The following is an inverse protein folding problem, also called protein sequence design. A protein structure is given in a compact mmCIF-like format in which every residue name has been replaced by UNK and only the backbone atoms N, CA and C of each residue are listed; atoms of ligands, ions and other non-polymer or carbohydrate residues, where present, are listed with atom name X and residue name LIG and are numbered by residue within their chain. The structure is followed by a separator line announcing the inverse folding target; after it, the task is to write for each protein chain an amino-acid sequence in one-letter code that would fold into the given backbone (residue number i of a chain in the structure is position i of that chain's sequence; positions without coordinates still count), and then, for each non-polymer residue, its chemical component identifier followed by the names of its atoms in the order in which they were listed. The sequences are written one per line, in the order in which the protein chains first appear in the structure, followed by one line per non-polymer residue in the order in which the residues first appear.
data_IF_681712692160
#
_entry.id   IF_681712692160
#
_cell.length_a   1.000
_cell.length_b   1.000
_cell.length_c   1.000
_cell.angle_alpha   90.00
_cell.angle_beta   90.00
_cell.angle_gamma   90.00
#
_symmetry.space_group_name_H-M   'P 1'
#
loop_
_entity.id
_entity.type
_entity.pdbx_description
1 polymer ?
#
# COMPACT_ATOMS: atom_id res chain seq x y z
N UNK A 1 17.28 13.09 6.26
CA UNK A 1 16.81 14.71 6.14
C UNK A 1 15.24 14.61 5.66
N UNK A 2 14.34 15.44 6.02
CA UNK A 2 12.90 15.05 5.93
C UNK A 2 12.71 16.84 5.60
N UNK A 3 12.13 17.00 4.40
CA UNK A 3 11.85 18.45 4.20
C UNK A 3 10.07 18.85 3.67
N UNK A 4 9.72 19.03 4.46
CA UNK A 4 7.96 19.38 3.83
C UNK A 4 7.43 20.79 4.03
N UNK A 5 6.16 20.57 3.27
CA UNK A 5 5.23 22.05 2.94
C UNK A 5 6.25 23.16 3.48
N UNK A 6 7.10 23.47 2.46
CA UNK A 6 7.61 25.15 2.74
C UNK A 6 7.78 25.49 1.11
N UNK A 7 7.56 27.19 1.06
CA UNK A 7 8.32 27.73 -0.29
C UNK A 7 9.28 28.41 0.32
N UNK A 8 9.61 28.83 1.40
CA UNK A 8 10.61 29.55 2.21
C UNK A 8 11.82 29.56 1.35
N UNK A 9 12.55 30.32 0.92
CA UNK A 9 14.14 30.13 0.32
C UNK A 9 14.97 28.85 1.43
N UNK A 10 15.05 27.81 0.73
CA UNK A 10 16.30 27.18 1.34
C UNK A 10 17.23 26.58 0.96
N UNK A 11 18.61 26.41 1.69
CA UNK A 11 19.67 25.99 1.45
C UNK A 11 20.42 24.87 1.82
N UNK A 12 21.06 24.17 1.22
CA UNK A 12 21.84 23.23 1.90
C UNK A 12 23.11 23.14 1.28
N UNK A 13 24.08 23.44 2.10
CA UNK A 13 26.10 23.21 1.90
C UNK A 13 26.35 22.19 2.56
N UNK A 14 26.91 21.49 1.22
CA UNK A 14 27.96 19.88 2.13
C UNK A 14 27.26 19.03 2.99
N UNK A 15 26.68 18.37 2.21
CA UNK A 15 26.11 17.30 3.11
C UNK A 15 26.02 16.01 2.47
N UNK A 16 26.22 14.95 3.63
CA UNK A 16 26.93 14.14 3.82
C UNK A 16 25.47 13.21 4.22
N UNK A 17 25.05 12.28 3.60
CA UNK A 17 23.69 11.07 4.61
C UNK A 17 23.66 9.72 4.18
N UNK A 18 23.86 9.19 5.27
CA UNK A 18 25.05 7.56 4.95
C UNK A 18 23.80 6.75 5.81
N UNK A 19 24.16 5.51 5.51
CA UNK A 19 23.40 4.41 6.18
C UNK A 19 22.08 4.36 6.88
N UNK A 20 20.94 4.88 6.52
CA UNK A 20 19.55 5.13 6.97
C UNK A 20 19.30 3.91 6.40
N UNK A 21 17.99 3.35 6.87
CA UNK A 21 16.87 2.23 6.59
C UNK A 21 16.12 2.43 5.89
N UNK A 22 15.33 3.35 5.55
CA UNK A 22 14.06 3.39 4.14
C UNK A 22 14.40 4.48 3.41
N UNK A 23 15.11 5.39 4.31
CA UNK A 23 15.21 6.87 3.06
C UNK A 23 16.09 7.85 4.14
N UNK A 24 17.09 8.09 3.29
CA UNK A 24 17.99 9.39 3.29
C UNK A 24 17.69 10.95 3.05
N UNK A 25 16.96 10.97 1.99
CA UNK A 25 16.78 12.98 1.79
C UNK A 25 15.28 12.26 1.13
N UNK A 26 14.24 12.74 1.86
CA UNK A 26 12.57 13.34 1.12
C UNK A 26 12.44 15.26 0.95
N UNK A 27 12.28 15.33 0.08
CA UNK A 27 11.43 16.49 0.11
C UNK A 27 9.97 16.47 -0.55
N UNK A 28 8.76 16.78 0.27
CA UNK A 28 7.59 17.09 -0.14
C UNK A 28 6.95 18.13 -0.42
N UNK A 29 6.45 18.59 -1.08
CA UNK A 29 5.63 19.99 -1.79
C UNK A 29 6.54 21.18 -0.83
N UNK A 30 8.08 21.00 -1.39
CA UNK A 30 9.21 21.76 -1.46
C UNK A 30 9.35 23.09 -2.58
N UNK A 31 9.53 24.30 -1.98
CA UNK A 31 10.26 25.36 -3.31
C UNK A 31 10.87 26.34 -2.93
N UNK A 32 11.59 26.48 -3.99
CA UNK A 32 12.74 27.84 -3.81
C UNK A 32 13.99 27.02 -3.68
N UNK A 33 14.29 25.87 -3.30
CA UNK A 33 16.03 25.09 -2.54
C UNK A 33 16.29 24.69 -3.63
N UNK A 34 17.67 25.28 -2.75
CA UNK A 34 19.38 24.91 -3.59
C UNK A 34 20.00 23.92 -2.54
N UNK A 35 20.21 22.66 -2.83
CA UNK A 35 20.93 21.63 -2.61
C UNK A 35 22.26 21.72 -3.01
N UNK A 36 23.55 21.92 -2.39
CA UNK A 36 25.20 21.83 -3.28
C UNK A 36 26.08 20.84 -2.52
N UNK A 37 26.21 19.91 -3.36
CA UNK A 37 27.77 18.86 -2.57
C UNK A 37 27.07 18.20 -1.53
N UNK A 38 25.69 17.63 -1.79
CA UNK A 38 24.60 16.51 -1.10
C UNK A 38 25.49 15.27 -1.71
N UNK A 39 25.86 14.05 -0.90
CA UNK A 39 26.28 12.80 -0.78
C UNK A 39 25.39 11.91 -0.10
N UNK A 40 24.66 10.63 -1.15
CA UNK A 40 23.98 10.02 -0.50
C UNK A 40 24.89 8.66 -0.21
N UNK A 41 25.27 7.62 0.75
CA UNK A 41 26.41 6.34 1.27
C UNK A 41 24.98 5.45 1.45
N UNK A 42 24.65 4.81 0.94
CA UNK A 42 23.84 3.37 1.17
C UNK A 42 25.07 2.46 2.00
N UNK A 43 24.94 1.22 2.96
CA UNK A 43 25.75 0.43 3.48
C UNK A 43 24.94 -1.02 3.99
N UNK A 44 26.03 -2.11 3.92
CA UNK A 44 25.24 -3.49 3.38
C UNK A 44 24.20 -3.67 5.18
N UNK A 45 24.37 -3.32 6.04
CA UNK A 45 23.76 -3.92 7.59
C UNK A 45 22.63 -2.89 7.21
N UNK A 46 22.41 -2.27 7.07
CA UNK A 46 21.42 -0.74 6.97
C UNK A 46 20.60 -0.37 5.71
N UNK A 47 21.34 -0.03 5.06
CA UNK A 47 21.30 0.76 3.82
C UNK A 47 20.89 -0.08 2.26
N UNK A 48 20.93 -1.35 2.42
CA UNK A 48 20.78 -2.09 1.44
C UNK A 48 19.08 -1.69 0.70
N UNK A 49 18.26 -1.43 1.09
CA UNK A 49 16.36 -1.26 0.43
C UNK A 49 16.32 0.35 0.47
N UNK A 50 17.76 0.91 1.57
CA UNK A 50 17.34 2.72 1.45
C UNK A 50 16.67 3.03 -0.02
N UNK A 51 16.27 4.02 0.03
CA UNK A 51 15.69 5.01 -1.01
C UNK A 51 16.63 6.57 -0.86
N UNK A 52 17.51 6.60 -1.39
CA UNK A 52 18.19 7.76 -1.22
C UNK A 52 17.71 8.64 -1.20
N UNK A 53 17.18 9.21 -2.42
CA UNK A 53 16.18 10.82 -2.96
C UNK A 53 14.89 10.37 -3.06
N UNK A 54 14.16 11.38 -2.25
CA UNK A 54 12.73 11.04 -3.04
C UNK A 54 11.89 12.73 -3.29
N UNK A 55 11.38 13.03 -4.62
CA UNK A 55 10.74 14.34 -4.69
C UNK A 55 9.61 14.33 -5.40
N UNK A 56 8.82 14.96 -4.38
CA UNK A 56 7.38 14.62 -4.42
C UNK A 56 6.82 16.21 -4.38
N UNK A 57 5.60 16.47 -5.24
CA UNK A 57 5.53 17.86 -5.23
C UNK A 57 6.15 18.69 -5.36
N UNK A 58 7.64 18.74 -5.43
CA UNK A 58 8.27 19.90 -5.18
C UNK A 58 8.48 20.88 -6.57
N UNK A 59 9.25 21.90 -6.85
CA UNK A 59 9.20 22.93 -7.66
C UNK A 59 10.28 23.95 -7.24
N UNK A 60 10.61 24.46 -8.39
CA UNK A 60 11.93 25.42 -8.52
C UNK A 60 13.01 25.20 -7.69
N UNK A 61 13.85 24.38 -7.81
CA UNK A 61 14.52 23.56 -7.16
C UNK A 61 16.00 22.99 -7.51
N UNK A 62 17.03 23.53 -7.27
CA UNK A 62 18.43 22.97 -7.46
C UNK A 62 19.37 22.07 -6.80
N UNK A 63 19.62 21.05 -7.76
CA UNK A 63 20.68 19.94 -7.18
C UNK A 63 21.84 20.34 -8.04
N UNK A 64 23.03 20.59 -7.31
CA UNK A 64 24.69 20.88 -8.08
C UNK A 64 25.47 20.11 -7.07
N UNK A 65 26.50 19.07 -7.89
CA UNK A 65 27.42 18.43 -7.26
C UNK A 65 26.86 17.20 -6.53
N UNK A 66 26.05 16.30 -7.09
CA UNK A 66 25.16 15.08 -6.07
C UNK A 66 25.82 14.18 -6.64
N UNK A 67 26.16 13.55 -5.37
CA UNK A 67 26.70 12.30 -5.21
C UNK A 67 26.05 10.88 -4.73
N UNK A 68 25.13 10.00 -5.61
CA UNK A 68 24.64 9.05 -5.04
C UNK A 68 25.91 7.78 -4.74
N UNK A 69 26.30 7.03 -3.73
CA UNK A 69 27.23 5.95 -3.22
C UNK A 69 26.60 4.92 -2.81
N UNK A 70 27.08 3.79 -3.76
CA UNK A 70 27.09 2.80 -2.66
C UNK A 70 27.98 1.85 -2.29
N UNK A 71 28.51 1.12 -1.11
CA UNK A 71 29.83 0.81 -0.64
C UNK A 71 30.16 -0.81 -1.38
N UNK A 72 31.30 -0.76 -1.05
CA UNK A 72 32.19 -2.02 -1.87
C UNK A 72 30.98 -3.37 -0.98
N UNK A 73 31.06 -3.61 -0.01
CA UNK A 73 30.03 -4.10 0.68
C UNK A 73 28.35 -4.42 0.31
N UNK A 74 27.94 -4.05 -0.38
CA UNK A 74 26.57 -4.42 -0.80
C UNK A 74 26.77 -5.77 -2.30
N UNK A 75 25.94 -6.20 -1.78
CA UNK A 75 25.60 -7.52 -2.29
C UNK A 75 24.55 -7.73 -2.93
N UNK A 76 23.56 -6.89 -3.14
CA UNK A 76 22.16 -6.69 -4.21
C UNK A 76 21.97 -5.48 -4.82
N UNK A 77 21.94 -5.27 -5.47
CA UNK A 77 20.86 -4.31 -6.59
C UNK A 77 19.76 -3.66 -6.31
N UNK A 78 19.78 -2.27 -6.16
CA UNK A 78 18.77 -1.40 -5.86
C UNK A 78 18.34 -0.33 -7.16
N UNK A 79 17.15 -0.69 -7.46
CA UNK A 79 16.10 -0.17 -8.67
C UNK A 79 16.31 1.40 -9.01
N UNK A 80 16.39 2.57 -8.02
CA UNK A 80 16.54 3.61 -8.44
C UNK A 80 17.04 4.83 -6.83
N UNK A 81 18.18 5.60 -7.34
CA UNK A 81 18.58 6.54 -6.80
C UNK A 81 17.47 7.53 -6.42
N UNK A 82 16.72 8.20 -7.44
CA UNK A 82 16.50 9.26 -7.08
C UNK A 82 14.57 9.10 -7.78
N UNK A 83 13.67 8.92 -6.77
CA UNK A 83 12.52 8.53 -7.14
C UNK A 83 11.56 10.25 -6.98
N UNK A 84 11.39 10.20 -8.51
CA UNK A 84 10.22 11.62 -8.36
C UNK A 84 8.90 11.57 -8.52
N UNK A 85 8.07 12.44 -8.00
CA UNK A 85 6.64 12.53 -8.59
C UNK A 85 5.81 13.92 -8.61
N UNK A 86 5.49 14.29 -9.86
CA UNK A 86 4.83 15.44 -9.85
C UNK A 86 5.52 16.76 -9.94
N UNK A 87 7.04 16.62 -10.05
CA UNK A 87 8.18 17.67 -10.29
C UNK A 87 7.99 18.76 -11.03
N UNK A 88 8.54 19.91 -10.91
CA UNK A 88 8.54 20.75 -12.34
C UNK A 88 9.85 21.73 -11.60
N UNK A 89 9.88 22.02 -12.79
CA UNK A 89 11.78 23.33 -12.76
C UNK A 89 12.27 22.61 -11.77
N UNK A 90 12.85 21.53 -11.75
CA UNK A 90 13.93 21.15 -11.08
C UNK A 90 15.22 20.99 -11.75
N UNK A 91 16.23 21.12 -11.55
CA UNK A 91 17.55 21.45 -11.94
C UNK A 91 18.33 20.67 -11.12
N UNK A 92 19.22 19.37 -12.01
CA UNK A 92 20.29 18.87 -11.71
C UNK A 92 21.51 19.49 -12.01
N UNK A 93 22.46 19.22 -11.37
CA UNK A 93 23.79 19.93 -12.21
C UNK A 93 25.21 18.93 -11.30
N UNK A 94 25.69 18.48 -12.77
CA UNK A 94 27.30 17.77 -12.49
C UNK A 94 26.59 16.47 -11.19
N UNK A 95 25.80 15.31 -11.73
CA UNK A 95 25.48 14.17 -11.53
C UNK A 95 26.28 12.90 -11.00
N UNK A 96 26.00 12.41 -10.05
CA UNK A 96 27.42 11.15 -9.98
C UNK A 96 27.06 10.07 -9.53
N UNK A 97 26.32 8.97 -10.09
CA UNK A 97 25.85 7.40 -9.33
C UNK A 97 26.96 6.54 -9.74
N UNK A 98 27.34 5.90 -8.32
CA UNK A 98 28.86 5.86 -7.82
C UNK A 98 28.69 4.18 -7.25
N UNK A 99 29.40 3.81 -7.06
CA UNK A 99 29.69 2.13 -6.64
C UNK A 99 31.18 1.74 -6.98
N UNK A 100 31.68 1.32 -5.98
CA UNK A 100 33.17 0.56 -5.88
C UNK A 100 33.12 -1.24 -6.21
N UNK A 101 31.84 -1.68 -6.31
CA UNK A 101 30.94 -3.15 -6.86
C UNK A 101 30.09 -2.58 -8.36
N UNK A 102 30.11 -3.86 -8.41
CA UNK A 102 29.15 -3.83 -10.10
C UNK A 102 28.17 -3.42 -9.60
N UNK A 103 26.97 -3.69 -8.95
CA UNK A 103 26.03 -2.42 -8.60
C UNK A 103 26.02 -1.07 -8.14
N UNK A 104 25.85 -0.24 -9.19
CA UNK A 104 25.09 1.02 -8.32
C UNK A 104 23.70 0.82 -8.28
N UNK A 105 22.72 2.13 -8.28
CA UNK A 105 21.72 1.95 -8.52
C UNK A 105 21.22 1.69 -10.16
N UNK A 106 20.50 0.86 -10.73
CA UNK A 106 20.12 0.20 -12.33
C UNK A 106 19.42 1.60 -12.63
N UNK A 107 18.62 2.52 -11.93
CA UNK A 107 18.25 3.61 -12.74
C UNK A 107 18.27 4.66 -11.56
N UNK A 108 19.36 5.37 -12.12
CA UNK A 108 19.98 7.14 -11.54
C UNK A 108 18.31 7.97 -11.29
N UNK A 109 17.72 8.14 -11.74
CA UNK A 109 16.49 8.78 -11.90
C UNK A 109 15.14 8.14 -12.56
N UNK A 110 14.23 8.37 -11.80
CA UNK A 110 12.96 7.72 -12.01
C UNK A 110 11.87 8.28 -11.76
N UNK A 111 11.21 9.05 -13.02
CA UNK A 111 9.76 9.52 -12.53
C UNK A 111 8.18 8.90 -12.44
N UNK A 112 8.08 8.74 -11.58
CA UNK A 112 7.04 7.50 -11.37
C UNK A 112 5.54 7.46 -12.34
N UNK A 113 5.12 8.58 -12.28
CA UNK A 113 4.04 9.04 -13.04
C UNK A 113 4.26 9.09 -14.45
N UNK A 114 5.06 9.82 -14.80
CA UNK A 114 5.59 9.97 -16.66
C UNK A 114 6.40 8.53 -17.13
N UNK A 115 6.75 7.34 -15.79
CA UNK A 115 6.93 5.89 -16.39
C UNK A 115 8.49 6.27 -17.04
N UNK A 116 9.15 7.48 -17.40
CA UNK A 116 10.50 7.87 -17.79
C UNK A 116 11.64 7.92 -16.98
N UNK A 117 12.82 7.15 -17.50
CA UNK A 117 13.87 6.89 -16.68
C UNK A 117 15.56 7.93 -17.38
N UNK A 118 16.38 8.29 -16.69
CA UNK A 118 17.38 8.63 -16.37
C UNK A 118 18.59 7.77 -16.39
N UNK A 119 19.38 6.98 -17.42
CA UNK A 119 20.45 5.62 -16.93
C UNK A 119 21.86 6.00 -16.73
N UNK A 120 21.99 7.18 -17.58
CA UNK A 120 23.99 7.51 -17.62
C UNK A 120 24.08 7.71 -15.90
N UNK A 121 25.13 7.18 -15.47
CA UNK A 121 25.57 6.90 -14.50
C UNK A 121 26.22 8.61 -13.97
N UNK A 122 26.83 9.22 -14.95
CA UNK A 122 27.63 10.28 -14.77
C UNK A 122 26.90 11.69 -15.80
N UNK A 123 26.30 12.45 -15.31
CA UNK A 123 26.17 13.66 -16.14
C UNK A 123 26.23 14.74 -15.71
N UNK A 124 26.53 15.97 -16.76
CA UNK A 124 26.46 17.33 -16.42
C UNK A 124 25.34 18.20 -15.97
N UNK A 125 24.10 17.62 -16.59
CA UNK A 125 22.95 18.37 -16.48
C UNK A 125 21.10 17.54 -16.64
N UNK A 126 20.78 17.54 -15.62
CA UNK A 126 19.46 17.07 -16.11
C UNK A 126 17.96 18.22 -15.73
N UNK A 127 17.25 18.56 -16.26
CA UNK A 127 16.12 19.31 -16.28
C UNK A 127 14.98 18.85 -16.36
N UNK A 128 14.32 18.74 -15.18
CA UNK A 128 12.44 18.21 -15.06
C UNK A 128 11.61 19.56 -14.99
N UNK A 129 11.28 19.33 -16.09
CA UNK A 129 10.14 20.83 -16.44
C UNK A 129 8.77 20.47 -15.80
N UNK A 130 8.01 19.59 -15.59
CA UNK A 130 6.64 18.58 -14.90
C UNK A 130 6.00 19.14 -16.53
N UNK A 131 6.71 18.97 -17.57
CA UNK A 131 5.42 18.96 -19.16
C UNK A 131 6.10 17.59 -19.63
N UNK A 132 6.97 16.46 -19.67
CA UNK A 132 7.18 15.21 -19.66
C UNK A 132 5.74 14.81 -19.87
N UNK A 133 5.85 14.21 -21.46
CA UNK A 133 5.19 13.12 -21.67
C UNK A 133 5.35 11.77 -20.84
N UNK A 134 3.95 11.09 -20.38
CA UNK A 134 4.38 9.84 -20.00
C UNK A 134 4.93 8.97 -21.01
N UNK A 135 5.91 7.91 -21.10
CA UNK A 135 7.05 7.29 -22.04
C UNK A 135 5.38 6.25 -22.73
N UNK A 136 4.58 5.79 -21.79
CA UNK A 136 3.76 4.70 -22.35
C UNK A 136 2.14 5.79 -22.12
N UNK A 137 1.22 5.87 -23.46
CA UNK A 137 -0.14 6.94 -23.12
C UNK A 137 -0.37 5.82 -22.23
N UNK A 138 -1.93 5.99 -21.32
CA UNK A 138 -2.67 5.18 -20.76
C UNK A 138 -4.05 5.50 -22.11
N UNK A 139 -4.32 4.61 -22.36
CA UNK A 139 -5.77 4.97 -23.42
C UNK A 139 -6.96 4.50 -23.15
N UNK A 140 -6.87 4.25 -21.77
CA UNK A 140 -8.44 3.37 -21.23
C UNK A 140 -9.33 2.43 -21.91
N UNK A 141 -8.31 2.05 -22.66
CA UNK A 141 -9.00 0.96 -23.64
C UNK A 141 -9.95 -0.38 -22.81
N UNK A 142 -11.04 -0.26 -23.23
CA UNK A 142 -11.57 -1.73 -22.88
C UNK A 142 -10.83 -2.62 -22.68
N UNK A 143 -10.74 -3.69 -21.74
CA UNK A 143 -10.26 -4.73 -21.80
C UNK A 143 -8.73 -4.97 -21.74
N UNK A 144 -7.90 -4.06 -22.41
CA UNK A 144 -6.38 -3.35 -22.08
C UNK A 144 -5.64 -3.29 -20.93
N UNK A 145 -5.05 -4.21 -19.98
CA UNK A 145 -4.44 -4.01 -19.00
C UNK A 145 -3.26 -2.78 -19.44
N UNK A 146 -3.43 -1.78 -18.03
CA UNK A 146 -2.17 -0.87 -18.44
C UNK A 146 -1.40 -0.44 -16.95
N UNK A 147 0.30 -0.65 -17.14
CA UNK A 147 0.65 -0.30 -16.11
C UNK A 147 0.37 0.92 -15.43
N UNK A 148 0.31 1.80 -14.64
CA UNK A 148 0.05 2.68 -13.47
C UNK A 148 1.13 3.36 -13.43
N UNK A 149 2.05 2.60 -12.71
CA UNK A 149 3.19 2.71 -12.07
C UNK A 149 3.75 1.59 -11.43
N UNK A 150 5.31 1.60 -11.62
CA UNK A 150 6.39 0.22 -10.67
C UNK A 150 7.35 1.19 -10.11
N UNK A 151 7.71 0.20 -9.39
CA UNK A 151 8.78 0.68 -7.84
C UNK A 151 8.49 0.23 -6.70
N UNK A 152 7.55 -0.52 -6.47
CA UNK A 152 6.83 -0.87 -5.52
C UNK A 152 7.99 -1.86 -5.07
N UNK A 153 7.92 -2.42 -3.78
CA UNK A 153 8.42 -3.21 -2.74
C UNK A 153 7.61 -4.79 -3.01
N UNK A 154 6.40 -4.57 -2.48
CA UNK A 154 5.20 -5.14 -2.62
C UNK A 154 4.01 -4.58 -2.09
N UNK A 155 3.11 -4.05 -3.92
CA UNK A 155 2.11 -3.22 -3.75
C UNK A 155 1.02 -4.28 -2.91
N UNK A 156 0.12 -3.59 -2.18
CA UNK A 156 -0.98 -4.36 -1.48
C UNK A 156 -2.05 -3.69 -1.07
N UNK A 157 -2.83 -4.04 -0.46
CA UNK A 157 -3.68 -3.39 1.04
C UNK A 157 -4.55 -2.54 0.43
N UNK A 158 -5.58 -2.44 -1.01
CA UNK A 158 -5.77 -2.13 -1.36
C UNK A 158 -7.66 -1.55 -1.00
N UNK A 159 -7.55 -0.04 -1.27
CA UNK A 159 -9.21 0.50 -1.21
C UNK A 159 -9.36 1.58 -1.76
N UNK A 160 -11.00 2.05 -1.85
CA UNK A 160 -11.50 3.20 -2.38
C UNK A 160 -12.07 4.02 -1.48
N UNK A 161 -12.08 5.64 -2.27
CA UNK A 161 -12.83 5.90 -1.40
C UNK A 161 -14.45 6.42 -3.00
N UNK A 162 -15.04 7.48 -2.65
CA UNK A 162 -16.42 7.87 -3.18
C UNK A 162 -16.27 8.72 -3.96
N UNK A 163 -15.24 8.95 -4.24
CA UNK A 163 -14.35 10.25 -5.43
C UNK A 163 -13.78 8.60 -7.00
N UNK A 164 -13.50 7.67 -6.60
CA UNK A 164 -13.00 6.76 -6.98
C UNK A 164 -11.50 6.56 -7.07
N UNK A 165 -10.96 7.29 -6.16
CA UNK A 165 -9.22 7.29 -5.92
C UNK A 165 -8.85 6.08 -5.25
N UNK A 166 -8.35 5.65 -5.55
CA UNK A 166 -7.27 4.02 -5.31
C UNK A 166 -6.27 4.50 -3.99
N UNK A 167 -6.35 3.65 -2.80
CA UNK A 167 -4.92 3.61 -2.22
C UNK A 167 -4.70 2.29 -1.90
N UNK A 168 -3.36 2.07 -1.27
CA UNK A 168 -2.56 0.82 -1.23
C UNK A 168 -1.37 1.19 -0.55
N UNK A 169 -0.99 -0.21 0.09
CA UNK A 169 0.15 0.25 0.44
C UNK A 169 1.47 -0.88 0.16
N UNK A 170 2.54 -0.71 1.10
CA UNK A 170 3.88 -1.28 1.02
C UNK A 170 4.01 -2.09 2.51
N UNK A 171 4.13 -2.90 2.97
CA UNK A 171 3.67 -3.24 4.46
C UNK A 171 5.30 -3.35 4.64
N UNK A 172 6.23 -3.99 4.47
CA UNK A 172 7.73 -4.00 4.26
C UNK A 172 8.56 -2.11 4.24
N UNK A 173 8.36 -1.76 3.69
CA UNK A 173 8.88 0.34 2.76
C UNK A 173 8.06 0.83 3.96
N UNK A 174 6.64 0.76 5.00
CA UNK A 174 5.70 1.23 5.39
C UNK A 174 5.10 2.47 5.19
N UNK A 175 4.73 2.20 3.53
CA UNK A 175 4.52 3.66 3.07
C UNK A 175 3.40 2.83 2.12
N UNK A 176 2.12 4.37 2.27
CA UNK A 176 0.96 3.76 1.87
C UNK A 176 0.73 5.35 0.77
N UNK A 177 0.07 4.26 -0.46
CA UNK A 177 0.07 5.81 -1.54
C UNK A 177 -1.05 6.08 -1.96
N UNK A 178 -1.53 6.91 -3.19
CA UNK A 178 -3.03 7.10 -3.31
C UNK A 178 -2.72 7.13 -4.76
N UNK A 179 -3.48 6.53 -5.69
CA UNK A 179 -4.17 7.14 -7.32
C UNK A 179 -5.20 7.77 -7.29
N UNK A 180 -4.86 8.76 -7.78
CA UNK A 180 -5.90 9.97 -7.98
C UNK A 180 -7.05 9.87 -9.57
N UNK A 181 -8.06 9.79 -9.03
CA UNK A 181 -8.86 9.53 -10.47
C UNK A 181 -9.04 10.65 -10.89
N UNK A 182 -9.27 11.81 -10.49
CA UNK A 182 -8.98 13.60 -11.03
C UNK A 182 -7.79 13.76 -12.26
N UNK A 183 -6.55 13.14 -12.12
CA UNK A 183 -5.41 13.68 -12.55
C UNK A 183 -4.72 12.40 -13.24
N UNK A 184 -5.06 11.27 -12.55
CA UNK A 184 -4.05 10.06 -13.42
C UNK A 184 -2.92 9.61 -13.05
N UNK A 185 -2.58 10.27 -11.20
CA UNK A 185 -1.11 10.51 -10.94
C UNK A 185 -1.14 9.66 -9.74
N UNK A 186 -0.39 9.56 -9.38
CA UNK A 186 0.28 8.77 -7.69
C UNK A 186 1.05 9.66 -7.15
N UNK A 187 0.27 9.57 -5.84
CA UNK A 187 1.06 9.91 -4.41
C UNK A 187 1.60 8.96 -3.36
N UNK A 188 2.90 9.20 -2.55
CA UNK A 188 2.96 8.61 -1.14
C UNK A 188 2.24 9.64 -0.38
N UNK A 189 1.38 9.19 0.31
CA UNK A 189 0.80 9.61 1.30
C UNK A 189 1.24 9.59 2.54
N UNK A 190 2.15 8.52 2.64
CA UNK A 190 2.82 8.78 4.32
C UNK A 190 3.84 7.32 4.49
N UNK A 191 5.08 7.65 4.71
CA UNK A 191 6.23 6.86 5.33
C UNK A 191 6.23 6.74 7.13
N UNK A 192 5.24 5.45 7.38
CA UNK A 192 4.75 5.20 9.07
C UNK A 192 5.99 4.82 9.48
N UNK A 193 6.37 4.72 10.93
CA UNK A 193 6.67 3.90 11.73
C UNK A 193 6.33 2.52 12.07
N UNK A 194 5.16 2.04 11.69
CA UNK A 194 4.74 0.62 12.04
C UNK A 194 4.54 0.68 9.88
N UNK A 195 4.22 -0.91 10.10
CA UNK A 195 3.85 -1.83 8.70
C UNK A 195 2.72 -1.86 8.72
N UNK A 196 1.81 -0.91 7.37
CA UNK A 196 0.32 -1.03 7.00
C UNK A 196 0.39 -2.21 6.59
N UNK A 197 -0.82 -3.26 7.14
CA UNK A 197 -1.14 -4.46 6.24
C UNK A 197 -1.97 -4.22 5.58
N UNK A 198 -3.14 -3.53 5.42
CA UNK A 198 -4.37 -3.31 4.82
C UNK A 198 -5.29 -1.83 4.84
N UNK A 199 -5.75 -1.69 3.80
CA UNK A 199 -6.60 -0.46 3.88
C UNK A 199 -7.82 -0.94 4.29
N UNK A 200 -8.68 0.31 4.29
CA UNK A 200 -10.27 0.52 4.28
C UNK A 200 -10.14 2.02 4.00
N UNK A 201 -11.76 2.06 3.96
CA UNK A 201 -12.28 3.54 3.45
C UNK A 201 -13.56 3.47 4.12
N UNK A 202 -13.98 4.33 5.14
CA UNK A 202 -15.48 4.35 5.89
C UNK A 202 -16.67 4.90 4.97
N UNK A 203 -17.25 5.30 5.50
CA UNK A 203 -18.53 5.96 4.63
C UNK A 203 -18.62 7.77 4.25
N UNK A 204 -17.75 8.51 4.67
CA UNK A 204 -16.81 9.30 4.95
C UNK A 204 -16.16 9.92 4.32
N UNK A 205 -15.27 8.51 3.59
CA UNK A 205 -13.59 9.20 2.69
C UNK A 205 -12.82 9.05 4.28
N UNK A 206 -12.78 8.60 5.16
CA UNK A 206 -11.61 8.47 5.95
C UNK A 206 -10.95 7.23 5.54
N UNK A 207 -9.78 7.36 5.44
CA UNK A 207 -8.81 6.42 5.25
C UNK A 207 -8.36 5.61 6.43
N UNK A 208 -8.73 4.13 6.45
CA UNK A 208 -8.49 3.49 7.58
C UNK A 208 -7.38 2.73 7.35
N UNK A 209 -6.33 2.26 8.17
CA UNK A 209 -5.24 1.44 8.11
C UNK A 209 -5.22 0.68 8.80
N UNK A 210 -4.55 -0.79 9.11
CA UNK A 210 -4.70 -1.83 9.72
C UNK A 210 -3.02 -1.67 10.04
N UNK A 211 -2.77 -1.26 11.10
CA UNK A 211 -1.00 -1.67 11.37
C UNK A 211 -0.32 -2.71 12.01
N UNK A 212 0.20 -3.20 11.65
CA UNK A 212 1.02 -4.68 12.69
C UNK A 212 2.16 -3.37 13.85
N UNK A 213 1.30 -3.49 15.02
CA UNK A 213 1.50 -2.92 15.97
C UNK A 213 2.85 -4.07 16.85
N UNK A 214 3.97 -3.81 17.26
CA UNK A 214 4.99 -4.22 18.42
C UNK A 214 5.28 -3.68 19.67
N UNK A 215 4.95 -3.82 20.69
CA UNK A 215 5.65 -2.82 21.83
C UNK A 215 6.64 -2.72 21.40
N UNK A 216 7.54 -1.95 21.97
CA UNK A 216 8.68 -1.58 22.02
C UNK A 216 9.46 -2.13 23.69
N UNK A 217 10.29 -2.80 23.45
CA UNK A 217 11.44 -3.31 25.08
C UNK A 217 11.88 -1.88 25.14
N UNK A 218 11.37 -1.72 26.28
CA UNK A 218 11.74 -0.77 27.68
C UNK A 218 10.99 0.16 27.54
N UNK A 219 9.71 0.48 26.29
CA UNK A 219 9.07 1.53 26.51
C UNK A 219 7.76 1.41 26.99
N UNK A 220 7.85 1.87 28.90
CA UNK A 220 6.92 2.08 29.60
C UNK A 220 6.33 2.73 29.51
N UNK A 221 4.55 2.65 29.42
CA UNK A 221 3.54 3.17 30.06
C UNK A 221 3.25 3.55 31.63
N UNK A 222 3.43 4.55 32.15
CA UNK A 222 3.30 4.68 33.93
C UNK A 222 3.88 3.74 34.30
N UNK A 223 5.65 3.35 33.61
CA UNK A 223 6.35 2.10 34.33
C UNK A 223 6.23 0.88 34.05
N UNK A 224 5.18 0.12 33.70
CA UNK A 224 4.63 -0.68 32.88
C UNK A 224 5.26 -1.24 31.43
N UNK A 225 5.84 -2.29 31.14
CA UNK A 225 5.86 -2.44 29.65
C UNK A 225 4.31 -2.97 29.33
N UNK A 226 4.27 -1.97 27.42
CA UNK A 226 2.98 -2.20 26.94
C UNK A 226 3.37 -3.82 26.46
N UNK A 227 2.02 -4.02 26.12
CA UNK A 227 1.63 -5.76 26.08
C UNK A 227 0.52 -5.96 24.86
N UNK A 228 -0.06 -6.67 24.30
CA UNK A 228 -0.24 -6.58 23.17
C UNK A 228 -1.47 -8.44 23.81
N UNK A 229 -2.86 -8.27 23.44
CA UNK A 229 -3.91 -9.41 23.74
C UNK A 229 -3.36 -10.66 22.56
N UNK A 230 -3.15 -11.66 23.04
CA UNK A 230 -3.73 -12.61 22.30
C UNK A 230 -4.82 -12.76 22.13
N UNK A 231 -4.97 -13.13 20.52
CA UNK A 231 -6.45 -13.38 19.90
C UNK A 231 -6.80 -14.76 20.14
N UNK A 232 -7.99 -15.41 20.75
CA UNK A 232 -8.74 -16.43 20.48
C UNK A 232 -8.18 -17.41 19.01
N UNK A 233 -8.63 -16.59 18.22
CA UNK A 233 -8.17 -16.90 16.83
C UNK A 233 -6.41 -17.10 15.77
N UNK A 234 -6.10 -17.08 17.05
CA UNK A 234 -4.40 -16.77 16.92
C UNK A 234 -3.97 -18.34 16.79
N UNK A 235 -4.49 -19.05 17.42
CA UNK A 235 -4.27 -20.92 16.96
C UNK A 235 -4.42 -20.76 15.16
N UNK A 236 -4.18 -22.48 15.05
CA UNK A 236 -4.84 -22.81 13.99
C UNK A 236 -4.02 -22.32 12.37
N UNK A 237 -3.04 -21.44 12.58
CA UNK A 237 -2.62 -20.22 11.60
C UNK A 237 -0.92 -20.58 11.96
N UNK A 238 -0.54 -21.10 10.70
CA UNK A 238 1.13 -20.48 11.22
C UNK A 238 1.95 -19.61 10.88
N UNK A 239 1.25 -18.70 10.77
CA UNK A 239 1.51 -16.67 10.73
C UNK A 239 1.54 -16.44 12.40
N UNK A 240 1.17 -17.64 12.93
CA UNK A 240 1.06 -16.97 14.32
C UNK A 240 1.86 -18.16 15.13
N UNK A 241 2.96 -17.67 16.34
CA UNK A 241 3.94 -18.37 16.92
C UNK A 241 4.83 -18.36 15.86
N UNK A 242 5.98 -19.41 16.26
CA UNK A 242 7.53 -19.36 15.61
C UNK A 242 8.26 -17.96 15.47
N UNK A 243 8.27 -17.37 16.32
CA UNK A 243 8.71 -15.95 16.37
C UNK A 243 8.16 -14.89 15.61
N UNK A 244 6.59 -15.26 15.02
CA UNK A 244 5.62 -14.37 14.69
C UNK A 244 4.65 -14.31 16.07
N UNK A 245 4.90 -13.71 16.91
CA UNK A 245 4.00 -13.14 18.22
C UNK A 245 4.43 -11.73 19.05
N UNK A 246 3.59 -11.71 19.91
CA UNK A 246 4.10 -10.06 20.29
C UNK A 246 3.38 -9.19 19.86
N UNK A 247 2.77 -9.16 18.62
CA UNK A 247 2.26 -7.70 17.77
C UNK A 247 0.51 -8.09 17.94
N UNK A 248 0.32 -6.59 17.81
CA UNK A 248 -1.33 -6.32 17.31
C UNK A 248 -1.74 -5.66 16.43
N UNK A 249 -2.80 -6.36 16.07
CA UNK A 249 -3.08 -5.44 14.84
C UNK A 249 -4.12 -4.12 15.20
N UNK A 250 -3.61 -2.77 14.91
CA UNK A 250 -3.64 -2.07 15.63
C UNK A 250 -4.65 -0.89 14.02
N UNK A 251 -6.14 -0.38 14.48
CA UNK A 251 -7.15 0.61 13.24
C UNK A 251 -6.39 1.42 13.65
N UNK A 252 -5.77 2.44 12.66
CA UNK A 252 -6.16 4.05 12.75
C UNK A 252 -6.78 4.43 11.64
N UNK A 253 -7.71 5.40 11.69
CA UNK A 253 -8.42 6.71 10.74
C UNK A 253 -7.14 7.86 10.05
N UNK A 254 -6.90 8.34 9.06
CA UNK A 254 -5.98 9.00 8.56
C UNK A 254 -6.32 9.70 7.64
N UNK A 255 -6.47 11.52 7.46
CA UNK A 255 -6.58 12.49 6.85
C UNK A 255 -5.42 12.19 5.63
N UNK A 256 -5.90 12.28 4.70
CA UNK A 256 -4.55 11.80 3.30
C UNK A 256 -4.34 13.30 2.79
N UNK A 257 -4.64 14.44 3.27
CA UNK A 257 -4.09 15.74 3.23
C UNK A 257 -3.15 16.14 4.08
N UNK A 258 -3.29 15.63 5.49
CA UNK A 258 -2.59 16.11 6.33
C UNK A 258 -2.17 14.51 7.01
N UNK A 259 -1.57 13.52 6.52
CA UNK A 259 -0.98 12.19 7.69
C UNK A 259 -0.24 12.24 8.32
N UNK A 260 0.50 12.88 8.55
CA UNK A 260 1.53 13.29 9.60
C UNK A 260 0.53 13.74 11.11
N UNK A 261 0.01 14.51 10.58
CA UNK A 261 -1.05 15.09 11.97
C UNK A 261 -2.09 14.67 12.24
N UNK A 262 -2.55 13.67 11.39
CA UNK A 262 -4.23 13.23 11.63
C UNK A 262 -4.28 11.92 12.18
N UNK A 263 -3.29 11.03 12.16
CA UNK A 263 -3.14 10.01 12.39
C UNK A 263 -3.84 9.44 13.71
N UNK A 264 -5.06 8.65 14.11
CA UNK A 264 -5.50 8.46 15.07
C UNK A 264 -5.60 7.22 15.39
N UNK A 265 -5.47 6.40 16.67
CA UNK A 265 -6.01 5.03 17.03
C UNK A 265 -7.58 5.09 17.02
N UNK A 266 -8.29 3.97 16.40
CA UNK A 266 -9.54 3.76 16.42
C UNK A 266 -10.23 3.32 17.73
N UNK A 267 -10.93 3.38 18.36
CA UNK A 267 -12.07 3.33 19.29
C UNK A 267 -11.74 1.22 19.00
N UNK A 268 -12.05 0.53 20.27
CA UNK A 268 -11.81 -0.76 20.26
C UNK A 268 -13.19 -0.85 21.36
N UNK A 269 -14.11 -1.57 20.59
CA UNK A 269 -15.72 -1.59 21.50
C UNK A 269 -15.99 -3.10 21.69
N UNK A 270 -16.76 -3.39 22.51
CA UNK A 270 -17.44 -4.86 22.64
C UNK A 270 -17.92 -5.22 21.14
N UNK A 271 -18.04 -6.33 20.40
CA UNK A 271 -18.82 -6.61 19.65
C UNK A 271 -20.50 -6.73 19.51
N UNK A 272 -20.80 -6.00 18.44
CA UNK A 272 -22.78 -5.85 18.61
C UNK A 272 -22.97 -4.42 19.70
N UNK A 273 -21.90 -3.62 19.84
CA UNK A 273 -22.55 -2.61 20.63
C UNK A 273 -22.41 -1.37 20.20
N UNK A 274 -22.46 -1.25 18.65
CA UNK A 274 -22.85 -0.38 17.56
C UNK A 274 -24.35 -0.36 17.33
N UNK A 275 -25.08 0.53 17.10
CA UNK A 275 -26.31 0.52 16.87
C UNK A 275 -26.82 -0.11 15.29
N UNK A 276 -25.78 0.09 14.43
CA UNK A 276 -26.35 0.59 13.00
C UNK A 276 -25.09 0.74 12.22
N UNK A 277 -25.03 -0.51 11.43
CA UNK A 277 -23.80 -0.82 10.85
C UNK A 277 -24.30 -0.56 9.16
N UNK A 278 -23.49 0.50 8.28
CA UNK A 278 -23.25 0.34 7.30
C UNK A 278 -22.62 -0.46 6.38
N UNK A 279 -21.37 -1.00 7.01
CA UNK A 279 -20.19 -1.95 6.41
C UNK A 279 -19.17 -2.11 7.16
N UNK A 280 -18.97 -3.23 7.20
CA UNK A 280 -18.25 -4.09 8.12
C UNK A 280 -16.68 -4.31 6.80
N UNK A 281 -15.83 -4.41 7.66
CA UNK A 281 -14.25 -4.56 6.64
C UNK A 281 -13.70 -5.51 7.29
N UNK A 282 -13.40 -6.96 6.74
CA UNK A 282 -13.02 -8.33 6.37
C UNK A 282 -12.08 -8.57 5.81
N UNK A 283 -10.83 -9.04 6.54
CA UNK A 283 -9.81 -9.84 5.70
C UNK A 283 -10.52 -10.61 4.38
N UNK A 284 -9.79 -10.37 3.28
CA UNK A 284 -10.01 -10.67 1.93
C UNK A 284 -10.15 -12.04 1.91
N UNK A 285 -8.51 -12.92 2.43
CA UNK A 285 -8.19 -14.13 2.48
C UNK A 285 -7.82 -14.89 3.86
N UNK A 286 -8.23 -15.69 4.32
CA UNK A 286 -6.93 -16.32 5.41
C UNK A 286 -6.49 -17.96 5.19
N UNK A 287 -5.20 -18.19 5.86
CA UNK A 287 -4.30 -18.92 5.45
C UNK A 287 -4.44 -20.14 6.52
N UNK A 288 -5.01 -21.07 6.97
CA UNK A 288 -5.64 -21.69 7.77
C UNK A 288 -5.05 -23.55 7.67
N UNK A 289 -4.15 -23.68 8.58
CA UNK A 289 -3.46 -25.11 8.73
C UNK A 289 -4.42 -25.63 9.24
N UNK A 290 -5.27 -25.98 9.93
CA UNK A 290 -5.69 -26.67 10.37
C UNK A 290 -7.11 -27.55 9.87
N UNK A 291 -7.36 -26.69 8.83
CA UNK A 291 -8.29 -26.37 8.21
C UNK A 291 -9.90 -26.01 8.97
N UNK A 292 -9.30 -25.20 9.48
CA UNK A 292 -10.34 -24.70 10.39
C UNK A 292 -11.55 -23.24 9.95
N UNK A 293 -10.95 -23.18 8.79
CA UNK A 293 -11.45 -22.15 7.96
C UNK A 293 -12.91 -21.34 8.02
N UNK A 294 -13.69 -22.31 7.77
CA UNK A 294 -14.92 -22.09 8.16
C UNK A 294 -15.67 -21.75 9.55
N UNK A 295 -15.00 -22.20 10.50
CA UNK A 295 -15.56 -22.10 11.97
C UNK A 295 -15.00 -20.26 12.41
N UNK A 296 -13.47 -20.11 12.05
CA UNK A 296 -12.90 -18.98 11.88
C UNK A 296 -13.19 -17.41 11.35
N UNK A 297 -13.60 -17.96 10.08
CA UNK A 297 -14.62 -16.67 9.44
C UNK A 297 -15.91 -16.67 9.98
N UNK A 298 -16.63 -17.64 10.30
CA UNK A 298 -18.00 -17.14 10.68
C UNK A 298 -18.09 -16.70 12.58
N UNK A 299 -17.11 -16.94 12.82
CA UNK A 299 -16.96 -16.95 14.54
C UNK A 299 -17.34 -15.30 14.87
N UNK A 300 -17.66 -14.32 15.88
CA UNK A 300 -18.39 -13.13 16.11
C UNK A 300 -17.02 -13.19 17.00
N UNK A 301 -16.07 -12.11 16.66
CA UNK A 301 -15.21 -11.50 17.46
C UNK A 301 -15.47 -11.00 18.84
N UNK A 302 -14.90 -10.78 20.06
CA UNK A 302 -15.24 -9.97 21.31
C UNK A 302 -15.31 -8.77 20.71
N UNK A 303 -14.52 -7.94 20.06
CA UNK A 303 -14.50 -6.70 19.98
C UNK A 303 -14.43 -6.51 18.56
N UNK A 304 -14.52 -4.98 18.49
CA UNK A 304 -14.52 -4.94 16.75
C UNK A 304 -13.90 -3.01 16.92
N UNK A 305 -13.21 -2.56 15.80
CA UNK A 305 -12.79 -0.96 15.76
C UNK A 305 -14.33 -0.41 15.23
N UNK A 306 -14.58 0.96 15.66
CA UNK A 306 -14.84 1.54 14.85
C UNK A 306 -14.49 2.92 13.92
N UNK A 307 -14.72 2.54 13.15
CA UNK A 307 -14.21 3.81 12.03
C UNK A 307 -14.82 5.32 12.63
N UNK A 308 -14.27 6.29 12.08
CA UNK A 308 -15.03 7.60 12.70
C UNK A 308 -16.39 8.04 12.03
N UNK A 309 -16.74 7.46 11.09
CA UNK A 309 -17.83 7.75 10.99
C UNK A 309 -19.37 7.02 12.10
N UNK A 310 -18.95 6.39 12.97
CA UNK A 310 -19.91 5.77 13.62
C UNK A 310 -20.65 4.32 13.09
N UNK A 311 -20.54 3.83 12.21
CA UNK A 311 -21.10 3.10 11.27
C UNK A 311 -20.59 2.06 10.82
N UNK A 312 -19.34 2.64 10.40
CA UNK A 312 -18.06 1.42 9.71
C UNK A 312 -17.24 0.51 10.94
N UNK A 313 -17.81 -0.61 10.44
CA UNK A 313 -15.97 -1.44 12.19
C UNK A 313 -15.46 -1.60 10.92
N UNK A 314 -14.40 -2.71 11.81
CA UNK A 314 -13.28 -4.06 11.17
C UNK A 314 -13.61 -4.64 12.97
N UNK A 315 -13.99 -6.36 12.35
CA UNK A 315 -13.94 -6.96 13.37
C UNK A 315 -12.77 -7.33 13.90
N UNK A 316 -12.63 -7.50 15.16
CA UNK A 316 -10.87 -7.46 15.77
C UNK A 316 -10.55 -9.60 15.61
N UNK A 317 -10.13 -9.71 14.51
CA UNK A 317 -10.03 -11.13 14.16
C UNK A 317 -7.91 -10.91 14.00
N UNK A 318 -7.27 -12.31 14.20
CA UNK A 318 -6.03 -12.81 13.88
C UNK A 318 -5.49 -12.59 12.46
N UNK A 319 -6.22 -12.56 11.96
CA UNK A 319 -5.98 -12.75 9.89
C UNK A 319 -6.15 -11.24 9.78
N UNK A 320 -6.41 -10.28 10.12
CA UNK A 320 -5.70 -8.87 10.28
C UNK A 320 -4.72 -8.56 9.48
N UNK A 321 -3.66 -9.49 10.60
CA UNK A 321 -2.17 -9.68 10.39
C UNK A 321 -2.01 -10.09 9.00
N UNK A 322 -2.47 -10.74 8.31
CA UNK A 322 -1.67 -11.38 7.02
C UNK A 322 -2.54 -10.86 5.78
N UNK A 323 -3.55 -10.70 6.12
CA UNK A 323 -4.66 -10.20 4.64
C UNK A 323 -4.21 -9.51 3.97
N UNK A 324 -4.25 -9.60 2.23
CA UNK A 324 -3.81 -8.74 1.51
C UNK A 324 -4.27 -8.01 1.21
N UNK A 325 -6.05 -7.92 1.48
CA UNK A 325 -6.83 -6.19 1.56
C UNK A 325 -8.05 -6.49 2.30
N UNK A 326 -8.88 -5.34 2.93
CA UNK A 326 -9.99 -5.52 3.91
C UNK A 326 -11.00 -5.68 2.44
N UNK A 327 -12.06 -6.13 2.69
CA UNK A 327 -13.36 -6.18 1.53
C UNK A 327 -14.36 -5.90 2.47
N UNK A 328 -15.21 -5.50 1.43
CA UNK A 328 -16.06 -4.52 2.11
C UNK A 328 -17.26 -5.32 2.45
N UNK A 329 -17.85 -5.59 3.36
CA UNK A 329 -19.21 -6.59 3.88
C UNK A 329 -20.27 -5.92 4.10
N UNK A 330 -21.32 -5.42 3.28
CA UNK A 330 -22.35 -5.04 3.63
C UNK A 330 -23.76 -5.85 3.58
N UNK A 331 -24.30 -5.13 4.86
CA UNK A 331 -25.64 -5.85 5.19
C UNK A 331 -26.25 -6.09 4.46
N UNK A 332 -26.89 -7.50 4.23
CA UNK A 332 -28.06 -7.83 3.38
C UNK A 332 -27.54 -8.00 1.99
N UNK A 333 -26.04 -8.07 1.84
CA UNK A 333 -25.25 -8.23 0.47
C UNK A 333 -24.42 -9.69 0.61
N UNK A 334 -23.94 -10.23 -0.26
CA UNK A 334 -23.16 -11.42 0.10
C UNK A 334 -21.84 -11.13 0.06
N UNK A 335 -20.88 -11.93 0.76
CA UNK A 335 -19.39 -11.34 0.97
C UNK A 335 -18.70 -12.54 0.29
N UNK A 336 -17.53 -11.95 0.29
CA UNK A 336 -16.82 -13.37 -1.01
C UNK A 336 -15.35 -13.42 -0.10
N UNK A 337 -14.78 -14.07 0.65
CA UNK A 337 -13.29 -14.64 0.77
C UNK A 337 -12.55 -16.02 0.60
N UNK A 338 -11.83 -15.64 0.30
CA UNK A 338 -10.75 -16.94 -0.08
C UNK A 338 -10.18 -17.17 1.12
N UNK A 339 -10.17 -19.31 1.06
CA UNK A 339 -9.46 -19.82 1.60
C UNK A 339 -8.77 -20.39 1.25
N UNK A 340 -7.07 -19.28 1.70
CA UNK A 340 -6.26 -19.34 0.82
C UNK A 340 -5.04 -20.81 0.54
N UNK A 341 -5.58 -21.64 1.63
CA UNK A 341 -4.94 -22.91 2.09
C UNK A 341 -5.61 -24.15 1.09
N UNK A 342 -6.89 -23.87 1.10
CA UNK A 342 -7.87 -24.73 0.16
C UNK A 342 -7.93 -24.18 -1.50
N UNK A 343 -7.61 -23.59 -1.58
CA UNK A 343 -7.29 -22.70 -3.40
C UNK A 343 -9.16 -22.22 -3.79
N UNK A 344 -10.02 -21.85 -2.53
CA UNK A 344 -11.98 -21.36 -3.00
C UNK A 344 -12.06 -20.46 -2.56
N UNK A 345 -13.08 -20.29 -3.12
CA UNK A 345 -13.80 -18.75 -3.03
C UNK A 345 -15.08 -19.41 -1.91
N UNK A 346 -15.26 -18.44 -0.57
CA UNK A 346 -16.41 -18.86 -0.36
C UNK A 346 -17.29 -17.88 -0.25
N UNK A 347 -18.68 -17.83 0.18
CA UNK A 347 -19.65 -17.11 0.05
C UNK A 347 -20.84 -17.27 0.98
N UNK A 348 -20.99 -15.90 2.13
CA UNK A 348 -21.01 -15.86 3.31
C UNK A 348 -22.66 -14.61 3.08
N UNK A 349 -23.23 -14.67 4.02
CA UNK A 349 -24.49 -13.88 4.69
C UNK A 349 -23.85 -12.93 5.68
N UNK A 350 -24.10 -11.69 5.58
CA UNK A 350 -24.02 -10.26 6.09
C UNK A 350 -24.92 -9.90 6.38
N UNK A 351 -24.80 -9.78 7.92
CA UNK A 351 -26.18 -9.30 9.17
C UNK A 351 -26.48 -8.05 9.46
N UNK A 352 -27.45 -7.62 9.77
CA UNK A 352 -27.57 -6.54 9.91
C UNK A 352 -26.56 -5.61 11.22
N UNK A 353 -25.81 -6.33 11.91
CA UNK A 353 -25.10 -5.92 13.20
C UNK A 353 -23.49 -6.50 12.29
N UNK A 354 -23.66 -6.40 11.43
CA UNK A 354 -22.20 -6.91 10.68
C UNK A 354 -21.45 -8.07 10.77
N UNK A 355 -21.96 -9.54 11.09
CA UNK A 355 -21.56 -10.16 11.52
C UNK A 355 -21.85 -11.23 10.19
N UNK A 356 -20.87 -12.61 9.57
CA UNK A 356 -20.73 -13.32 9.16
C UNK A 356 -21.60 -14.58 9.11
N UNK A 357 -22.27 -15.10 8.63
CA UNK A 357 -22.89 -16.42 8.54
C UNK A 357 -23.11 -17.00 7.02
N UNK A 358 -23.39 -17.99 7.23
CA UNK A 358 -24.12 -19.37 6.43
C UNK A 358 -23.15 -19.46 5.29
N UNK A 359 -22.02 -19.43 5.23
CA UNK A 359 -20.87 -20.04 4.23
C UNK A 359 -20.96 -21.01 3.56
N UNK A 360 -20.96 -20.56 2.24
CA UNK A 360 -21.21 -21.81 1.84
C UNK A 360 -19.67 -21.71 0.47
N UNK A 361 -19.41 -23.06 -0.32
CA UNK A 361 -18.52 -23.00 -1.18
C UNK A 361 -18.87 -22.72 -2.59
N UNK A 362 -18.26 -21.48 -3.30
CA UNK A 362 -18.71 -20.85 -4.09
C UNK A 362 -18.02 -21.39 -5.46
N UNK A 363 -16.84 -21.18 -5.65
CA UNK A 363 -15.59 -21.92 -6.49
C UNK A 363 -14.66 -22.33 -5.92
N UNK A 364 -14.10 -23.31 -6.80
CA UNK A 364 -12.98 -23.89 -6.53
C UNK A 364 -11.25 -23.44 -7.20
N UNK A 365 -11.40 -22.27 -6.90
CA UNK A 365 -10.39 -20.94 -7.68
C UNK A 365 -10.20 -19.29 -6.64
N UNK A 366 -9.39 -19.10 -5.92
CA UNK A 366 -8.48 -18.71 -5.51
C UNK A 366 -7.40 -18.21 -4.51
N UNK A 367 -7.03 -17.63 -4.43
CA UNK A 367 -6.03 -17.06 -3.46
C UNK A 367 -6.13 -15.91 -2.41
N UNK A 368 -6.19 -14.55 -3.48
CA UNK A 368 -6.05 -13.27 -2.34
C UNK A 368 -7.34 -12.96 -1.93
N UNK A 369 -7.13 -11.52 -2.61
CA UNK A 369 -8.53 -10.54 -3.27
C UNK A 369 -9.48 -11.11 -4.30
N UNK A 370 -10.73 -10.08 -3.78
CA UNK A 370 -11.60 -10.66 -4.91
C UNK A 370 -12.45 -9.12 -5.15
N UNK A 371 -13.33 -8.77 -6.38
CA UNK A 371 -13.93 -7.66 -6.25
C UNK A 371 -14.83 -7.75 -7.17
N UNK A 372 -16.22 -7.38 -6.48
CA UNK A 372 -18.06 -7.36 -7.31
C UNK A 372 -18.29 -6.47 -7.90
N UNK A 373 -18.73 -6.59 -9.28
CA UNK A 373 -19.30 -5.54 -9.87
C UNK A 373 -20.51 -5.19 -9.95
N UNK A 374 -21.03 -4.08 -10.44
CA UNK A 374 -22.59 -4.22 -10.32
C UNK A 374 -23.62 -4.68 -10.59
N UNK A 375 -22.95 -5.93 -11.32
CA UNK A 375 -24.07 -6.87 -12.15
C UNK A 375 -23.75 -8.49 -11.22
N UNK A 376 -22.98 -8.53 -10.03
CA UNK A 376 -22.54 -9.37 -9.48
C UNK A 376 -21.61 -10.42 -9.97
N UNK A 377 -21.02 -9.86 -10.94
CA UNK A 377 -19.81 -10.82 -11.24
C UNK A 377 -18.60 -10.37 -10.35
N UNK A 378 -18.03 -11.85 -9.80
CA UNK A 378 -16.91 -11.92 -8.69
C UNK A 378 -15.93 -11.74 -9.89
N UNK A 379 -14.89 -10.73 -9.68
CA UNK A 379 -13.05 -11.52 -9.44
C UNK A 379 -12.75 -11.51 -8.84
N UNK A 380 -11.62 -12.22 -9.62
CA UNK A 380 -10.81 -12.86 -8.05
C UNK A 380 -9.74 -13.11 -8.93
N UNK A 381 -9.09 -12.58 -7.33
CA UNK A 381 -7.26 -12.43 -7.61
C UNK A 381 -6.33 -14.26 -7.41
N UNK A 382 -5.72 -14.60 -8.81
CA UNK A 382 -5.38 -15.90 -8.44
C UNK A 382 -4.18 -16.15 -9.54
N UNK A 383 -2.98 -15.78 -9.53
CA UNK A 383 -2.03 -15.48 -10.49
C UNK A 383 -2.07 -14.82 -11.99
N UNK A 384 -3.58 -14.53 -12.16
CA UNK A 384 -4.10 -13.88 -13.14
C UNK A 384 -5.53 -13.20 -12.30
N UNK A 385 -6.41 -12.40 -13.10
CA UNK A 385 -7.73 -12.29 -12.90
C UNK A 385 -8.89 -12.92 -13.04
N UNK A 386 -9.67 -14.10 -12.57
CA UNK A 386 -10.90 -14.59 -13.08
C UNK A 386 -11.97 -14.50 -13.01
N UNK A 387 -12.95 -14.07 -13.65
CA UNK A 387 -14.41 -13.75 -13.74
C UNK A 387 -15.28 -14.54 -14.18
N UNK A 388 -15.75 -14.64 -12.35
CA UNK A 388 -17.18 -14.95 -12.00
C UNK A 388 -18.31 -14.94 -12.59
N UNK A 389 -19.84 -15.01 -12.63
CA UNK A 389 -20.96 -14.51 -12.87
C UNK A 389 -21.65 -15.35 -11.31
N UNK A 390 -22.28 -14.33 -10.35
CA UNK A 390 -23.06 -14.83 -9.07
C UNK A 390 -23.54 -16.18 -8.57
N UNK A 391 -23.46 -17.52 -10.30
CA UNK A 391 -23.60 -18.85 -10.14
C UNK A 391 -22.72 -19.59 -10.17
N UNK A 392 -20.93 -18.84 -10.13
CA UNK A 392 -19.97 -19.54 -9.89
C UNK A 392 -19.46 -20.22 -11.21
N UNK A 393 -19.95 -19.18 -12.26
CA UNK A 393 -19.35 -19.86 -13.95
C UNK A 393 -18.30 -19.04 -14.32
N UNK A 394 -17.39 -19.41 -14.73
CA UNK A 394 -16.32 -18.76 -15.10
C UNK A 394 -16.90 -18.17 -16.40
N UNK A 395 -16.85 -16.68 -16.59
CA UNK A 395 -17.40 -16.04 -17.76
C UNK A 395 -15.34 -14.97 -18.67
N UNK A 396 -14.62 -15.43 -17.67
CA UNK A 396 -13.46 -14.64 -18.39
C UNK A 396 -11.98 -14.70 -17.64
N UNK A 397 -11.19 -14.28 -18.11
CA UNK A 397 -9.80 -13.96 -17.76
C UNK A 397 -9.25 -12.83 -17.94
N UNK A 398 -8.68 -11.70 -17.02
CA UNK A 398 -7.70 -10.49 -17.25
C UNK A 398 -6.27 -11.44 -17.11
N UNK A 399 -5.46 -11.20 -17.90
CA UNK A 399 -3.79 -12.07 -18.33
C UNK A 399 -3.54 -10.13 -17.25
N UNK A 400 -2.49 -10.25 -16.11
CA UNK A 400 -1.98 -9.64 -15.52
C UNK A 400 -0.13 -10.22 -16.27
N UNK A 401 0.26 -8.60 -15.78
CA UNK A 401 1.92 -8.91 -16.03
C UNK A 401 2.63 -9.82 -14.81
N UNK A 402 2.73 -8.56 -13.51
CA UNK A 402 2.44 -10.01 -12.46
C UNK A 402 1.71 -10.37 -11.59
N UNK A 403 1.98 -11.26 -10.74
CA UNK A 403 0.48 -11.91 -10.38
C UNK A 403 0.14 -10.89 -8.81
N UNK A 404 -1.17 -11.05 -9.11
CA UNK A 404 -1.80 -9.90 -8.28
C UNK A 404 -2.14 -10.41 -6.50
N UNK A 405 -1.94 -9.58 -5.68
CA UNK A 405 -2.03 -9.41 -4.65
C UNK A 405 -3.25 -8.68 -4.05
N UNK A 406 -4.02 -7.77 -4.97
CA UNK A 406 -5.22 -6.96 -4.43
C UNK A 406 -5.59 -6.41 -5.38
N UNK A 407 -7.29 -6.56 -5.38
CA UNK A 407 -7.99 -5.87 -7.13
C UNK A 407 -9.53 -4.71 -6.06
N UNK A 408 -9.86 -3.43 -6.57
CA UNK A 408 -10.50 -3.33 -6.37
C UNK A 408 -11.01 -2.34 -7.34
N UNK A 409 -12.28 -2.10 -7.74
CA UNK A 409 -13.33 -1.00 -8.72
C UNK A 409 -12.85 0.34 -8.13
N UNK A 410 -12.82 1.38 -8.83
CA UNK A 410 -12.47 2.68 -9.03
C UNK A 410 -12.54 3.39 -10.01
N UNK A 411 -11.80 4.92 -9.88
CA UNK A 411 -12.18 5.48 -11.43
C UNK A 411 -13.34 5.84 -11.01
N UNK A 412 -13.30 7.32 -11.75
CA UNK A 412 -14.52 8.30 -11.63
C UNK A 412 -15.83 7.43 -12.18
N UNK A 413 -16.13 6.60 -12.52
CA UNK A 413 -17.19 6.14 -12.97
C UNK A 413 -17.20 4.20 -12.73
N UNK A 414 -16.48 4.12 -11.49
CA UNK A 414 -16.76 2.76 -10.86
C UNK A 414 -16.61 1.52 -11.82
N UNK A 415 -15.94 2.00 -13.18
CA UNK A 415 -15.84 0.78 -14.01
C UNK A 415 -14.37 0.48 -14.58
N UNK A 416 -13.76 0.71 -13.35
CA UNK A 416 -12.16 0.13 -13.79
C UNK A 416 -11.70 -0.36 -12.77
N UNK A 417 -10.87 -1.42 -13.15
CA UNK A 417 -10.65 -2.27 -11.95
C UNK A 417 -8.85 -2.28 -12.10
N UNK A 418 -8.60 -2.12 -10.93
CA UNK A 418 -7.69 -2.16 -10.26
C UNK A 418 -6.67 -2.62 -10.15
N UNK A 419 -5.51 -3.15 -9.88
CA UNK A 419 -4.41 -4.37 -9.51
C UNK A 419 -2.88 -4.18 -9.17
N UNK A 420 -2.99 -4.22 -7.75
CA UNK A 420 -1.61 -4.54 -7.32
C UNK A 420 -0.80 -5.79 -7.40
N UNK A 421 -0.04 -5.84 -8.09
CA UNK A 421 0.71 -6.83 -8.55
C UNK A 421 2.21 -6.94 -8.40
N UNK A 422 2.72 -7.22 -7.41
CA UNK A 422 3.83 -7.64 -7.02
C UNK A 422 4.82 -6.20 -6.94
N UNK A 423 5.28 -5.37 -7.72
CA UNK A 423 6.05 -4.24 -7.76
C UNK A 423 5.39 -3.40 -8.23
N UNK A 424 4.49 -3.25 -8.75
CA UNK A 424 3.56 -2.67 -9.71
C UNK A 424 2.23 -2.23 -9.16
N UNK A 425 1.32 -1.35 -10.13
CA UNK A 425 -0.18 -1.45 -9.88
C UNK A 425 -0.87 -1.22 -11.42
N UNK A 426 -1.65 -1.73 -11.63
CA UNK A 426 -1.85 -1.73 -13.20
C UNK A 426 -3.56 -1.83 -12.74
N UNK A 427 -3.92 -1.06 -14.29
CA UNK A 427 -5.59 -0.68 -14.59
C UNK A 427 -6.27 -1.57 -15.01
N UNK A 428 -7.55 -1.77 -15.41
CA UNK A 428 -7.96 -2.31 -16.61
C UNK A 428 -9.46 -1.66 -16.79
N UNK A 429 -9.99 -1.70 -17.91
CA UNK A 429 -10.97 -0.73 -18.07
C UNK A 429 -12.55 -1.99 -18.45
N UNK A 430 -13.01 -2.41 -17.89
CA UNK A 430 -13.90 -3.88 -17.81
C UNK A 430 -15.59 -3.43 -18.52
N UNK A 431 -16.10 -2.30 -17.98
CA UNK A 431 -17.45 -2.43 -18.92
C UNK A 431 -17.56 -0.81 -19.66
#
# INVERSE_FOLDING_TARGET
VYVSNTSTEGRIYAMSIEHHVRNEVRFNKVSNWKVYAMQCEEESREGTNCQPIELQNCSNMVFANLYMFRVIRLVSPYPYSVRIWNCKDIEFLNVHNFAQVKFTTDVPFYDINTDLDVRPWEFTRLVITGKEARKTPLTNEKGKVERLATGFEFAEGMTRDSKGNIYFCEQRMRRIYKWNAETNSISLIGDFPWEPLSLGCDTKDNLLVVFKYRPQPGYKINGVQETVPDLPDAAGTSFSGWGNSGFGSWIYSINTENPDESIQLLPRVPMGSVKKIAKALYPSNKWRDYHDFNAITVRVPENCFVAPDGVTIIPECYDLARASSLLEAFPGKPFYAADEYDQRMVKMDVSADGNLSNLQYFIEQAEFGSAVDSKGNVYVADGHVYIYDQNGKKTGKIEVPERPASIQFGGKDGKTLFIAARSSLYSVRVE
#
